data_IF_753100392327
#
_entry.id   IF_753100392327
#
_cell.length_a   1.000
_cell.length_b   1.000
_cell.length_c   1.000
_cell.angle_alpha   90.00
_cell.angle_beta   90.00
_cell.angle_gamma   90.00
#
_symmetry.space_group_name_H-M   'P 1'
#
loop_
_entity.id
_entity.type
_entity.pdbx_description
1 polymer ?
#
# COMPACT_ATOMS: atom_id res chain seq x y z
N UNK A 1 4.96 -14.38 -8.09
CA UNK A 1 4.01 -13.44 -8.68
C UNK A 1 4.53 -11.97 -9.29
N UNK A 2 4.19 -12.59 -10.73
CA UNK A 2 4.69 -11.53 -11.33
C UNK A 2 3.83 -10.51 -11.33
N UNK A 3 3.80 -8.90 -11.48
CA UNK A 3 3.13 -7.91 -10.82
C UNK A 3 4.21 -7.00 -12.19
N UNK A 4 3.93 -6.98 -13.41
CA UNK A 4 4.22 -5.83 -14.06
C UNK A 4 3.87 -4.24 -13.52
N UNK A 5 4.61 -3.75 -12.97
CA UNK A 5 4.46 -2.18 -12.76
C UNK A 5 4.37 -1.78 -14.01
N UNK A 6 3.12 -1.42 -14.46
CA UNK A 6 3.14 -0.48 -16.06
C UNK A 6 3.02 0.99 -15.06
N UNK A 7 4.13 1.53 -15.39
CA UNK A 7 4.20 3.14 -15.07
C UNK A 7 3.54 3.64 -16.43
N UNK A 8 2.36 3.53 -16.38
CA UNK A 8 1.49 4.25 -17.05
C UNK A 8 0.38 5.44 -16.27
N UNK A 9 0.58 6.53 -15.94
CA UNK A 9 -0.84 7.36 -15.25
C UNK A 9 -1.52 6.41 -15.18
N UNK A 10 -2.58 7.20 -13.70
CA UNK A 10 -3.34 6.42 -13.29
C UNK A 10 -4.45 6.59 -14.35
N UNK A 11 -5.12 5.47 -14.86
CA UNK A 11 -6.49 5.96 -16.01
C UNK A 11 -7.47 6.20 -15.15
N UNK A 12 -8.14 7.07 -15.82
CA UNK A 12 -9.46 8.24 -15.51
C UNK A 12 -9.10 9.56 -14.40
N UNK A 13 -7.50 9.50 -14.58
CA UNK A 13 -7.29 10.57 -13.56
C UNK A 13 -6.14 11.11 -14.56
N UNK A 14 -5.93 12.49 -14.32
CA UNK A 14 -4.61 13.52 -14.86
C UNK A 14 -3.75 14.12 -13.40
N UNK A 15 -2.30 14.48 -13.85
CA UNK A 15 -1.64 15.19 -12.91
C UNK A 15 -1.88 16.99 -13.18
N UNK A 16 -2.34 17.68 -12.71
CA UNK A 16 -2.73 19.22 -12.73
C UNK A 16 -1.60 19.81 -11.89
N UNK A 17 -1.41 21.11 -12.10
CA UNK A 17 -1.09 22.33 -11.39
C UNK A 17 -2.46 23.03 -10.58
N UNK A 18 -1.94 22.96 -9.16
CA UNK A 18 -3.53 23.07 -8.60
C UNK A 18 -2.75 24.22 -7.60
N UNK A 19 -4.00 25.72 -7.99
CA UNK A 19 -3.73 26.73 -7.86
C UNK A 19 -3.16 26.96 -6.09
N UNK A 20 -2.26 27.58 -5.94
CA UNK A 20 -1.71 27.55 -4.40
C UNK A 20 -1.31 26.47 -4.09
N UNK A 21 -1.55 25.50 -4.23
CA UNK A 21 -1.16 23.84 -3.81
C UNK A 21 -0.07 23.05 -4.24
N UNK A 22 0.31 23.90 -5.53
CA UNK A 22 1.58 23.27 -6.12
C UNK A 22 0.96 21.93 -7.05
N UNK A 23 1.13 20.79 -6.60
CA UNK A 23 0.62 19.47 -7.41
C UNK A 23 -0.15 18.87 -7.13
N UNK A 24 -1.51 18.67 -8.02
CA UNK A 24 -2.37 17.68 -7.68
C UNK A 24 -2.75 16.27 -8.74
N UNK A 25 -4.08 15.55 -8.32
CA UNK A 25 -4.57 14.73 -9.00
C UNK A 25 -5.71 14.72 -9.14
N UNK A 26 -6.26 14.64 -10.62
CA UNK A 26 -7.97 15.10 -10.40
C UNK A 26 -8.17 14.23 -11.84
N UNK A 27 -9.67 13.57 -11.39
CA UNK A 27 -10.41 12.89 -12.16
C UNK A 27 -10.73 13.32 -13.66
N UNK A 28 -10.27 13.32 -14.68
CA UNK A 28 -11.14 12.92 -16.38
C UNK A 28 -12.78 12.12 -16.71
N UNK A 29 -12.68 11.09 -15.28
CA UNK A 29 -13.42 10.54 -15.66
C UNK A 29 -14.44 10.59 -14.70
N UNK A 30 -16.03 9.94 -14.25
CA UNK A 30 -16.79 9.78 -13.09
C UNK A 30 -16.75 8.80 -12.43
N UNK A 31 -16.38 9.05 -11.06
CA UNK A 31 -16.42 7.94 -10.73
C UNK A 31 -17.43 7.97 -9.76
N UNK A 32 -18.46 6.72 -9.10
CA UNK A 32 -19.52 6.32 -8.21
C UNK A 32 -19.30 5.88 -6.82
N UNK A 33 -19.80 6.62 -5.75
CA UNK A 33 -19.32 5.93 -4.77
C UNK A 33 -19.22 4.64 -4.49
N UNK A 34 -17.81 4.31 -3.86
CA UNK A 34 -17.58 3.15 -3.67
C UNK A 34 -16.44 2.38 -4.76
N UNK A 35 -16.28 3.35 -5.97
CA UNK A 35 -15.32 2.74 -7.07
C UNK A 35 -13.94 3.05 -6.70
N UNK A 36 -13.17 1.96 -7.26
CA UNK A 36 -11.27 1.84 -6.83
C UNK A 36 -10.92 2.62 -7.69
N UNK A 37 -10.46 3.90 -7.33
CA UNK A 37 -9.78 5.19 -8.82
C UNK A 37 -8.19 4.60 -8.98
N UNK A 38 -7.73 4.22 -7.95
CA UNK A 38 -6.35 3.45 -8.27
C UNK A 38 -5.71 2.61 -6.77
N UNK A 39 -5.06 1.48 -7.28
CA UNK A 39 -4.28 0.72 -6.25
C UNK A 39 -2.90 1.34 -6.77
N UNK A 40 -2.04 1.57 -5.11
CA UNK A 40 -0.74 1.44 -5.48
C UNK A 40 0.46 0.51 -4.50
N UNK A 41 0.91 -0.55 -4.99
CA UNK A 41 2.16 -0.89 -4.19
C UNK A 41 2.88 -0.17 -3.62
N UNK A 42 3.45 -0.56 -2.45
CA UNK A 42 4.05 0.66 -1.79
C UNK A 42 5.30 0.18 -2.52
N UNK A 43 6.22 1.48 -2.96
CA UNK A 43 7.46 1.99 -2.93
C UNK A 43 8.52 0.59 -2.19
N UNK A 44 8.67 1.38 -0.96
CA UNK A 44 8.88 0.58 -0.18
C UNK A 44 8.34 0.94 1.42
N UNK A 45 8.56 0.00 2.09
CA UNK A 45 7.96 -0.34 3.48
C UNK A 45 8.59 -1.28 4.77
N UNK A 46 8.03 -0.43 5.42
CA UNK A 46 8.78 -1.03 7.12
C UNK A 46 8.15 -1.34 8.11
N UNK A 47 7.55 -2.43 9.01
CA UNK A 47 6.82 -2.74 10.00
C UNK A 47 6.84 -2.59 11.16
N UNK A 48 6.34 -1.87 11.92
CA UNK A 48 6.85 -1.36 13.01
C UNK A 48 6.92 -2.20 13.90
N UNK A 49 7.75 -2.10 14.96
CA UNK A 49 8.16 -2.48 15.96
C UNK A 49 7.23 -3.71 16.78
N UNK A 50 6.23 -3.13 17.04
CA UNK A 50 5.30 -3.53 18.49
C UNK A 50 4.47 -4.44 17.43
N UNK A 51 4.47 -4.33 16.29
CA UNK A 51 3.67 -5.25 15.55
C UNK A 51 4.16 -6.54 15.09
N UNK A 52 5.57 -6.73 15.16
CA UNK A 52 6.45 -7.90 14.54
C UNK A 52 6.01 -9.01 15.48
N UNK A 53 6.43 -10.09 14.80
CA UNK A 53 5.92 -11.42 15.82
C UNK A 53 4.08 -11.69 15.68
N UNK A 54 3.03 -10.43 15.40
CA UNK A 54 2.09 -10.72 14.95
C UNK A 54 2.05 -10.75 13.23
N UNK A 55 2.27 -10.15 12.76
CA UNK A 55 2.39 -9.45 11.37
C UNK A 55 2.72 -10.51 10.65
N UNK A 56 3.25 -10.85 9.00
CA UNK A 56 4.26 -11.06 8.27
C UNK A 56 5.00 -9.86 7.89
N UNK A 57 6.33 -9.86 8.10
CA UNK A 57 7.48 -8.49 7.75
C UNK A 57 7.07 -8.25 6.22
N UNK A 58 6.71 -8.87 5.47
CA UNK A 58 6.78 -8.99 3.91
C UNK A 58 5.01 -8.46 3.55
N UNK A 59 4.13 -9.41 3.47
CA UNK A 59 2.85 -9.46 2.91
C UNK A 59 2.00 -8.51 4.62
N UNK A 60 2.28 -7.87 5.70
CA UNK A 60 1.47 -7.78 6.47
C UNK A 60 0.06 -8.42 6.56
N UNK A 61 -0.01 -9.54 6.63
CA UNK A 61 -1.11 -10.62 6.90
C UNK A 61 -0.76 -10.25 8.39
N UNK A 62 -1.96 -10.71 9.13
CA UNK A 62 -2.11 -11.11 10.28
C UNK A 62 -2.15 -12.46 10.50
N UNK A 63 -1.43 -12.91 11.07
CA UNK A 63 -1.26 -14.56 11.97
C UNK A 63 -2.57 -14.99 12.97
N UNK A 64 -3.26 -15.74 12.76
CA UNK A 64 -3.89 -16.15 13.26
C UNK A 64 -3.77 -16.66 14.98
N UNK A 65 -4.63 -16.78 16.09
CA UNK A 65 -4.47 -17.28 16.78
C UNK A 65 -4.29 -19.09 16.65
N UNK A 66 -2.51 -19.59 16.81
CA UNK A 66 -2.10 -20.27 16.11
C UNK A 66 -0.77 -20.38 16.96
N UNK A 67 -0.41 -21.56 17.41
CA UNK A 67 1.09 -22.28 17.85
C UNK A 67 1.83 -22.15 16.67
N UNK A 68 2.14 -20.93 16.81
CA UNK A 68 3.95 -20.20 15.67
C UNK A 68 4.18 -19.22 16.06
N UNK A 69 5.26 -19.33 17.07
CA UNK A 69 5.65 -18.23 17.86
C UNK A 69 7.17 -19.18 18.11
N UNK A 70 7.50 -20.08 17.80
CA UNK A 70 8.69 -21.23 18.00
C UNK A 70 9.72 -20.51 16.99
N UNK A 71 10.15 -19.03 16.81
CA UNK A 71 11.28 -18.79 16.50
C UNK A 71 11.11 -17.53 17.03
N UNK A 72 12.07 -17.54 17.93
CA UNK A 72 12.43 -16.30 18.98
C UNK A 72 12.93 -14.84 18.08
N UNK A 73 12.67 -14.05 18.95
CA UNK A 73 13.40 -12.72 18.51
C UNK A 73 13.93 -12.27 20.46
N UNK A 74 15.16 -13.55 20.34
CA UNK A 74 16.00 -13.27 21.35
C UNK A 74 17.36 -11.91 20.65
N UNK A 75 16.86 -10.54 21.37
CA UNK A 75 17.38 -9.70 21.03
C UNK A 75 17.12 -8.21 21.32
N UNK A 76 17.78 -7.46 22.34
CA UNK A 76 18.40 -6.40 22.41
C UNK A 76 17.80 -5.75 20.98
#
# INVERSE_FOLDING_TARGET
>A
MNGTMNNEGIAGTERFASPGKGRGLRAVNHFAVGDLVFACPAYSYVLTVNERGAHCEYCFTRYGPGPLSEHGVSGL
#
